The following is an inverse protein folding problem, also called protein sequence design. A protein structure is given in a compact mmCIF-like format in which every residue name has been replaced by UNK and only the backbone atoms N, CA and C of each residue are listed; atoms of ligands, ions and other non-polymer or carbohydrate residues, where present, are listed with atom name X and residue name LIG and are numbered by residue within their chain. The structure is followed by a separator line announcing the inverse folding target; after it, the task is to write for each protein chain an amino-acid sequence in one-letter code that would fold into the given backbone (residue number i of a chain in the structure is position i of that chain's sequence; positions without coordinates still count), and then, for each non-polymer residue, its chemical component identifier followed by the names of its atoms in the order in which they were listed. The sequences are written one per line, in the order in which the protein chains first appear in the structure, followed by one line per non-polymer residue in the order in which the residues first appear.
data_IF_343557584883
#
_entry.id   IF_343557584883
#
_cell.length_a   1.000
_cell.length_b   1.000
_cell.length_c   1.000
_cell.angle_alpha   90.00
_cell.angle_beta   90.00
_cell.angle_gamma   90.00
#
_symmetry.space_group_name_H-M   'P 1'
#
loop_
_entity.id
_entity.type
_entity.pdbx_description
1 polymer ?
#
# COMPACT_ATOMS: atom_id res chain seq x y z
N UNK A 1 31.93 -52.14 -1.85
CA UNK A 1 31.17 -50.71 -2.47
C UNK A 1 30.75 -49.44 -1.13
N UNK A 2 31.28 -49.07 -1.11
CA UNK A 2 30.02 -48.03 0.03
C UNK A 2 28.84 -47.08 -0.27
N UNK A 3 27.81 -46.96 0.34
CA UNK A 3 26.36 -46.50 -0.06
C UNK A 3 26.45 -45.01 -0.43
N UNK A 4 25.36 -44.88 -1.33
CA UNK A 4 24.88 -43.61 -1.92
C UNK A 4 24.05 -42.72 -0.68
N UNK A 5 24.01 -41.79 -1.12
CA UNK A 5 24.18 -40.36 0.00
C UNK A 5 22.48 -39.98 -0.04
N UNK A 6 22.09 -39.13 0.93
CA UNK A 6 20.89 -39.06 2.12
C UNK A 6 20.19 -37.73 1.14
N UNK A 7 18.41 -37.34 1.40
CA UNK A 7 18.11 -36.83 1.61
C UNK A 7 17.48 -35.92 2.77
N UNK A 8 17.61 -35.30 2.93
CA UNK A 8 16.62 -34.73 4.39
C UNK A 8 15.85 -33.86 4.42
N UNK A 9 14.63 -33.78 4.14
CA UNK A 9 13.64 -32.20 3.87
C UNK A 9 13.99 -31.62 5.27
N UNK A 10 14.69 -30.65 5.14
CA UNK A 10 14.50 -29.07 5.82
C UNK A 10 13.60 -28.08 6.00
N UNK A 11 12.69 -28.40 7.76
CA UNK A 11 11.71 -28.04 7.77
C UNK A 11 12.27 -26.47 7.96
N UNK A 12 12.09 -25.04 7.69
CA UNK A 12 12.13 -24.03 8.36
C UNK A 12 11.61 -23.54 9.62
N UNK A 13 12.41 -23.21 11.49
CA UNK A 13 11.93 -22.83 12.26
C UNK A 13 11.57 -21.52 12.13
N UNK A 14 10.16 -21.18 12.48
CA UNK A 14 9.67 -19.60 12.95
C UNK A 14 10.40 -19.37 13.94
N UNK A 15 10.59 -18.20 13.57
CA UNK A 15 11.32 -17.48 15.18
C UNK A 15 10.14 -17.09 16.40
N UNK A 16 10.84 -17.39 17.09
CA UNK A 16 10.44 -17.32 18.70
C UNK A 16 10.49 -15.93 19.34
N UNK A 17 9.51 -15.08 19.21
CA UNK A 17 9.82 -13.83 20.09
C UNK A 17 9.79 -13.63 21.67
N UNK A 18 10.64 -13.28 22.42
CA UNK A 18 10.41 -13.17 23.73
C UNK A 18 9.33 -12.14 24.23
N UNK A 19 8.73 -12.20 25.35
CA UNK A 19 7.48 -11.30 25.91
C UNK A 19 8.58 -10.03 25.93
N UNK A 20 9.57 -9.72 26.39
CA UNK A 20 10.13 -8.51 26.52
C UNK A 20 10.47 -7.80 25.27
N UNK A 21 10.66 -8.35 24.26
CA UNK A 21 11.06 -7.57 22.68
C UNK A 21 10.09 -7.78 21.89
N UNK A 22 8.55 -8.13 22.27
CA UNK A 22 7.31 -7.86 21.85
C UNK A 22 6.80 -6.38 22.76
N UNK A 23 7.00 -6.48 23.55
CA UNK A 23 6.61 -5.08 24.69
C UNK A 23 7.94 -4.38 24.20
N UNK A 24 8.95 -4.02 24.17
CA UNK A 24 9.50 -2.98 23.89
C UNK A 24 9.13 -2.36 22.35
N UNK A 25 9.11 -3.77 21.38
CA UNK A 25 8.68 -3.33 20.10
C UNK A 25 7.44 -2.54 19.88
N UNK A 26 6.17 -2.54 20.90
CA UNK A 26 4.92 -1.94 21.33
C UNK A 26 5.30 -0.65 21.44
N UNK A 27 5.96 -0.51 22.93
CA UNK A 27 6.09 0.75 23.50
C UNK A 27 7.13 1.44 22.43
N UNK A 28 7.76 1.16 21.64
CA UNK A 28 8.34 2.11 20.84
C UNK A 28 7.58 2.25 19.43
N UNK A 29 6.64 1.69 19.33
CA UNK A 29 5.35 2.14 17.97
C UNK A 29 4.82 3.18 18.58
N UNK A 30 4.27 2.98 20.00
CA UNK A 30 3.26 4.31 20.90
C UNK A 30 3.99 5.40 20.83
N UNK A 31 5.09 5.27 21.19
CA UNK A 31 5.95 6.79 21.31
C UNK A 31 6.65 7.36 20.18
N UNK A 32 6.86 6.37 18.92
CA UNK A 32 6.79 7.06 18.05
C UNK A 32 5.60 7.42 17.08
N UNK A 33 4.60 6.74 17.33
CA UNK A 33 2.95 7.65 16.80
C UNK A 33 2.58 8.40 17.96
N UNK A 34 2.91 8.54 18.93
CA UNK A 34 2.69 10.55 20.06
C UNK A 34 3.82 11.07 19.26
N UNK A 35 5.06 10.61 18.81
CA UNK A 35 5.90 12.18 18.44
C UNK A 35 5.03 13.19 17.49
N UNK A 36 5.34 14.66 18.10
CA UNK A 36 5.22 15.58 17.14
C UNK A 36 5.84 15.32 15.76
N UNK A 37 6.83 15.06 15.52
CA UNK A 37 7.34 14.88 14.16
C UNK A 37 6.86 13.87 13.40
N UNK A 38 6.11 12.48 13.90
CA UNK A 38 5.50 11.60 13.34
C UNK A 38 3.85 12.44 13.04
N UNK A 39 3.24 12.95 14.05
CA UNK A 39 1.75 13.30 14.37
C UNK A 39 1.65 14.41 12.85
N UNK A 40 3.28 15.57 12.71
CA UNK A 40 2.97 16.03 11.70
C UNK A 40 3.64 15.58 10.00
N UNK A 41 4.58 14.70 10.38
CA UNK A 41 4.21 13.62 9.33
C UNK A 41 2.89 12.88 8.55
N UNK A 42 2.18 12.86 9.72
CA UNK A 42 0.99 11.63 9.09
C UNK A 42 -0.56 12.82 8.65
N UNK A 43 0.05 14.26 9.49
CA UNK A 43 -0.79 15.40 8.59
C UNK A 43 -0.54 16.16 7.56
N UNK A 44 0.86 15.30 6.92
CA UNK A 44 1.18 15.71 5.77
C UNK A 44 1.62 14.13 4.80
N UNK A 45 0.82 13.33 5.20
CA UNK A 45 0.78 11.74 4.14
C UNK A 45 -0.02 11.80 3.53
N UNK A 46 0.16 11.58 2.27
CA UNK A 46 -0.84 12.01 1.28
C UNK A 46 -1.94 10.48 1.23
N UNK A 47 -1.52 9.26 1.74
CA UNK A 47 -2.34 8.43 1.98
C UNK A 47 -3.47 8.63 3.05
N UNK A 48 -3.47 9.21 3.80
CA UNK A 48 -4.68 10.07 5.15
C UNK A 48 -5.15 11.17 4.78
N UNK A 49 -4.65 11.69 3.82
CA UNK A 49 -5.24 13.07 3.13
C UNK A 49 -7.31 12.77 2.63
N UNK A 50 -8.09 13.01 3.02
CA UNK A 50 -8.91 13.61 1.76
C UNK A 50 -9.10 14.24 1.07
N UNK A 51 -9.53 14.59 -0.25
CA UNK A 51 -9.26 15.79 -0.98
C UNK A 51 -10.75 16.06 -1.16
N UNK A 52 -10.48 17.28 -1.62
CA UNK A 52 -11.71 18.40 -1.72
C UNK A 52 -12.66 18.11 -3.11
N UNK A 53 -13.87 18.35 -3.30
CA UNK A 53 -15.05 18.17 -4.00
C UNK A 53 -14.21 17.92 -5.67
N UNK A 54 -13.24 19.04 -5.88
CA UNK A 54 -12.72 19.30 -7.20
C UNK A 54 -11.28 18.17 -7.65
N UNK A 55 -10.88 17.47 -6.59
CA UNK A 55 -9.70 16.79 -6.64
C UNK A 55 -9.71 15.17 -6.16
N UNK A 56 -11.84 15.15 -6.37
CA UNK A 56 -12.14 13.37 -6.16
C UNK A 56 -12.27 12.44 -7.57
N UNK A 57 -11.69 11.64 -7.55
CA UNK A 57 -11.75 10.81 -8.92
C UNK A 57 -13.25 10.52 -9.21
N UNK A 58 -13.49 10.42 -10.06
CA UNK A 58 -14.74 10.08 -10.47
C UNK A 58 -15.07 8.89 -11.73
N UNK A 59 -15.74 8.22 -11.53
CA UNK A 59 -15.83 6.73 -11.49
C UNK A 59 -16.68 6.83 -12.69
N UNK A 60 -16.87 6.05 -13.69
CA UNK A 60 -17.91 5.96 -14.71
C UNK A 60 -19.22 5.69 -14.47
N UNK A 61 -19.70 5.32 -13.42
CA UNK A 61 -20.85 5.00 -12.52
C UNK A 61 -20.94 5.94 -11.50
N UNK A 62 -20.20 6.48 -11.54
CA UNK A 62 -20.93 8.36 -10.90
C UNK A 62 -19.95 8.02 -9.55
N UNK A 63 -19.50 6.78 -8.75
CA UNK A 63 -19.25 7.42 -7.67
C UNK A 63 -17.83 7.98 -7.86
N UNK A 64 -17.60 8.47 -5.98
CA UNK A 64 -16.24 9.50 -6.16
C UNK A 64 -15.29 8.89 -5.37
N UNK A 65 -13.67 8.89 -5.68
CA UNK A 65 -13.16 8.81 -4.71
C UNK A 65 -12.47 9.86 -3.98
N UNK A 66 -12.20 9.91 -2.68
CA UNK A 66 -11.63 11.14 -2.36
C UNK A 66 -10.07 10.40 -1.14
N UNK A 67 -9.56 9.18 -1.03
CA UNK A 67 -8.71 8.80 -1.13
C UNK A 67 -7.86 8.17 -1.56
N UNK A 68 -6.65 7.41 -1.36
CA UNK A 68 -5.94 6.16 -1.15
C UNK A 68 -7.17 4.97 -0.65
N UNK A 69 -7.15 5.36 0.84
CA UNK A 69 -7.79 4.32 1.39
C UNK A 69 -9.46 3.80 0.88
N UNK A 70 -9.91 4.72 -0.10
CA UNK A 70 -10.92 4.68 -1.04
C UNK A 70 -10.86 4.20 -1.91
N UNK A 71 -10.29 3.96 -2.47
CA UNK A 71 -8.98 3.79 -3.87
C UNK A 71 -8.92 2.17 -3.39
N UNK A 72 -8.42 1.86 -2.24
CA UNK A 72 -8.11 0.43 -2.38
C UNK A 72 -9.56 0.12 -1.95
N UNK A 73 -10.30 0.57 -1.20
CA UNK A 73 -11.94 -0.15 -1.10
C UNK A 73 -12.75 -0.52 -1.79
N UNK A 74 -12.49 0.54 -3.10
CA UNK A 74 -13.10 1.11 -4.31
C UNK A 74 -12.77 -0.07 -5.24
N UNK A 75 -11.55 -0.08 -5.70
CA UNK A 75 -10.38 -1.56 -5.97
C UNK A 75 -10.94 -3.22 -5.77
N UNK A 76 -11.13 -3.43 -4.62
CA UNK A 76 -11.93 -4.23 -3.61
C UNK A 76 -13.35 -4.84 -4.58
N UNK A 77 -14.44 -3.86 -4.43
CA UNK A 77 -15.70 -4.29 -4.59
C UNK A 77 -15.82 -4.04 -6.13
N UNK A 78 -15.07 -2.96 -7.13
CA UNK A 78 -15.13 -2.16 -8.38
C UNK A 78 -14.94 -3.67 -9.05
N UNK A 79 -16.50 -3.74 -10.14
CA UNK A 79 -16.71 -4.16 -11.04
C UNK A 79 -16.00 -3.79 -11.93
N UNK A 80 -15.59 -5.26 -12.93
CA UNK A 80 -14.59 -5.12 -13.89
C UNK A 80 -14.56 -4.18 -15.18
N UNK A 81 -15.58 -4.16 -15.55
CA UNK A 81 -15.84 -3.36 -16.79
C UNK A 81 -15.97 -1.71 -16.24
N UNK A 82 -16.24 -1.23 -14.79
CA UNK A 82 -15.97 0.05 -14.15
C UNK A 82 -14.49 0.16 -14.50
N UNK A 83 -13.45 -0.98 -13.73
CA UNK A 83 -12.19 -1.05 -13.88
C UNK A 83 -11.46 -0.32 -15.27
N UNK A 84 -12.01 -1.43 -16.38
CA UNK A 84 -11.49 -1.29 -18.16
C UNK A 84 -11.79 -0.05 -18.72
N UNK A 85 -12.34 0.61 -17.74
CA UNK A 85 -13.46 2.20 -18.37
C UNK A 85 -11.92 3.44 -17.94
N UNK A 86 -11.47 2.96 -17.12
CA UNK A 86 -9.91 3.80 -16.69
C UNK A 86 -9.27 3.35 -16.64
N UNK A 87 -8.35 1.81 -16.81
CA UNK A 87 -7.09 1.42 -17.19
C UNK A 87 -7.62 0.64 -18.89
N UNK A 88 -6.74 0.83 -19.76
CA UNK A 88 -7.00 0.34 -21.06
C UNK A 88 -4.84 -0.07 -21.22
N UNK A 89 -4.70 -0.62 -22.20
CA UNK A 89 -3.58 -1.29 -22.64
C UNK A 89 -2.46 0.05 -22.40
N UNK A 90 -3.23 1.60 -22.62
CA UNK A 90 -1.99 2.56 -22.60
C UNK A 90 -1.99 3.38 -22.02
N UNK A 91 -3.40 3.53 -21.09
CA UNK A 91 -3.43 4.18 -19.85
C UNK A 91 -3.58 3.57 -18.42
N UNK A 92 -3.85 4.46 -17.15
CA UNK A 92 -4.44 4.07 -16.40
C UNK A 92 -4.74 5.09 -15.22
N UNK A 93 -5.96 5.71 -15.42
CA UNK A 93 -6.24 6.70 -14.76
C UNK A 93 -6.31 7.06 -13.23
N UNK A 94 -6.39 5.84 -13.19
CA UNK A 94 -6.30 5.85 -11.04
C UNK A 94 -4.42 6.30 -10.65
N UNK A 95 -3.21 5.49 -11.61
CA UNK A 95 -2.31 6.55 -11.48
C UNK A 95 -1.93 7.71 -11.54
N UNK A 96 -2.54 8.28 -12.68
CA UNK A 96 -2.68 9.69 -13.41
C UNK A 96 -3.14 10.57 -11.78
N UNK A 97 -4.34 9.56 -11.15
CA UNK A 97 -5.10 10.89 -9.94
C UNK A 97 -3.92 10.59 -8.91
N UNK A 98 -3.78 9.45 -9.15
CA UNK A 98 -2.72 9.69 -7.62
C UNK A 98 -1.04 10.12 -7.69
N UNK A 99 -0.94 10.59 -8.84
CA UNK A 99 0.11 11.63 -9.32
C UNK A 99 0.20 12.77 -8.82
N UNK A 100 -1.35 13.68 -9.64
CA UNK A 100 -1.65 14.98 -9.90
C UNK A 100 -2.30 15.27 -8.66
N UNK A 101 -3.29 14.32 -7.91
CA UNK A 101 -4.23 14.67 -7.09
C UNK A 101 -3.92 14.39 -5.22
N UNK A 102 -3.21 13.21 -5.41
CA UNK A 102 -2.77 12.90 -3.86
C UNK A 102 -1.35 13.38 -3.66
N UNK A 103 -0.48 13.49 -5.49
CA UNK A 103 0.94 14.03 -4.88
C UNK A 103 1.59 12.75 -4.71
N UNK A 104 1.71 11.41 -4.69
CA UNK A 104 2.36 9.93 -4.54
C UNK A 104 2.75 9.53 -5.88
N UNK A 105 3.65 10.23 -6.33
CA UNK A 105 4.58 9.46 -7.29
C UNK A 105 5.58 8.61 -7.40
N UNK A 106 5.67 7.87 -6.36
CA UNK A 106 6.09 6.46 -6.21
C UNK A 106 5.23 5.28 -6.47
N UNK A 107 4.00 5.70 -5.43
CA UNK A 107 2.83 5.19 -5.86
C UNK A 107 2.12 4.92 -7.13
N UNK A 108 1.85 6.09 -7.95
CA UNK A 108 1.44 6.32 -9.60
C UNK A 108 2.80 5.71 -10.34
N UNK A 109 4.15 6.00 -10.27
CA UNK A 109 5.20 5.34 -10.93
C UNK A 109 4.80 4.05 -11.13
N UNK A 110 4.79 3.02 -9.84
CA UNK A 110 4.11 1.67 -9.33
C UNK A 110 2.70 1.11 -10.14
N UNK A 111 2.06 2.17 -9.91
CA UNK A 111 0.35 1.82 -10.84
C UNK A 111 0.43 1.76 -12.32
N UNK A 112 0.99 3.22 -12.96
CA UNK A 112 0.93 3.05 -14.63
C UNK A 112 1.24 1.72 -15.34
N UNK A 113 2.49 1.04 -15.32
CA UNK A 113 2.28 -0.08 -15.81
C UNK A 113 1.42 -0.87 -15.66
N UNK A 114 0.43 -1.06 -14.97
CA UNK A 114 -0.26 -2.24 -14.38
C UNK A 114 -1.69 -2.11 -14.82
N UNK A 115 -2.04 -3.06 -15.40
CA UNK A 115 -3.33 -3.48 -15.89
C UNK A 115 -4.29 -4.31 -15.74
N UNK A 116 -4.27 -4.78 -14.45
CA UNK A 116 -4.90 -5.21 -13.79
C UNK A 116 -5.76 -5.26 -12.40
N UNK A 117 -6.89 -5.21 -12.20
CA UNK A 117 -7.13 -4.38 -10.70
C UNK A 117 -6.44 -4.92 -9.61
N UNK A 118 -6.47 -6.56 -9.75
CA UNK A 118 -5.43 -7.29 -8.84
C UNK A 118 -4.46 -6.90 -8.46
N UNK A 119 -3.69 -6.38 -9.58
CA UNK A 119 -1.71 -5.67 -9.58
C UNK A 119 -2.58 -4.40 -9.06
N UNK A 120 -2.84 -3.49 -9.55
CA UNK A 120 -3.24 -2.18 -8.97
C UNK A 120 -3.67 -2.19 -7.43
N UNK A 121 -4.52 -3.02 -6.57
CA UNK A 121 -4.96 -3.68 -5.83
C UNK A 121 -3.73 -3.78 -4.60
N UNK A 122 -3.00 -4.45 -5.13
CA UNK A 122 -1.72 -4.56 -4.65
C UNK A 122 -0.75 -4.30 -4.33
N UNK A 123 -0.53 -2.72 -4.77
CA UNK A 123 0.30 -2.23 -5.00
C UNK A 123 -0.16 -0.54 -4.08
N UNK A 124 -1.54 -0.73 -4.59
CA UNK A 124 -1.51 0.32 -2.93
C UNK A 124 -1.70 -0.16 -2.10
N UNK A 125 -2.57 -1.48 -1.75
CA UNK A 125 -2.37 -2.52 -0.27
C UNK A 125 -0.70 -2.33 0.39
N UNK A 126 0.17 -2.44 -0.55
CA UNK A 126 1.54 -2.82 0.01
C UNK A 126 2.25 -1.43 0.12
N UNK A 127 1.88 -0.26 -0.78
CA UNK A 127 2.05 0.74 -0.32
C UNK A 127 1.44 1.43 1.19
N UNK A 128 0.04 1.29 0.87
CA UNK A 128 -0.47 2.28 2.77
C UNK A 128 0.68 1.15 3.76
N UNK A 129 0.21 0.27 3.49
CA UNK A 129 1.12 -1.03 4.30
C UNK A 129 2.62 -0.92 4.55
N UNK A 130 3.25 -0.44 3.71
CA UNK A 130 4.62 0.32 3.87
C UNK A 130 4.41 1.75 4.61
N UNK A 131 3.68 2.38 4.07
CA UNK A 131 3.52 3.85 4.65
C UNK A 131 2.80 3.82 5.72
N UNK A 132 2.46 2.76 6.77
CA UNK A 132 2.04 2.31 8.06
C UNK A 132 3.17 1.74 9.01
N UNK A 133 3.99 0.97 8.25
CA UNK A 133 4.79 0.35 9.04
C UNK A 133 6.06 0.96 8.58
N UNK A 134 6.45 2.07 8.34
CA UNK A 134 7.88 2.39 8.49
C UNK A 134 9.05 2.01 9.38
N UNK A 135 9.62 1.12 8.56
CA UNK A 135 11.41 1.19 9.28
C UNK A 135 11.88 2.43 9.00
N UNK A 136 12.53 3.36 9.75
CA UNK A 136 13.23 4.54 9.53
C UNK A 136 14.14 3.91 8.37
N UNK A 137 14.38 4.44 7.23
CA UNK A 137 15.64 4.37 5.98
C UNK A 137 16.61 5.08 7.15
N UNK A 138 17.98 4.14 7.17
CA UNK A 138 18.77 4.26 7.94
C UNK A 138 19.68 5.32 6.93
N UNK A 139 19.80 6.35 7.40
CA UNK A 139 20.67 7.35 6.58
C UNK A 139 22.22 7.12 6.82
#
# INVERSE_FOLDING_TARGET
MKKKTASKKRSRPKPEITAGKLHDMLRDHEDMMKSAAMQKAMKTMPVLRELGPEQQFVMSNGEKIKSLMELQSQLIRMDAGVFDSHVDQNKNDFATWVYHAIGDHDLAGKMGPLKMKEQNLKAVKDHIKACMHMKPKKA
#
